data_IF_872684464649
#
_entry.id   IF_872684464649
#
_cell.length_a   1.000
_cell.length_b   1.000
_cell.length_c   1.000
_cell.angle_alpha   90.00
_cell.angle_beta   90.00
_cell.angle_gamma   90.00
#
_symmetry.space_group_name_H-M   'P 1'
#
loop_
_entity.id
_entity.type
_entity.pdbx_description
1 polymer ?
#
# COMPACT_ATOMS: atom_id res chain seq x y z
N UNK A 1 0.94 15.95 26.44
CA UNK A 1 1.50 15.04 25.37
C UNK A 1 0.54 15.33 24.56
N UNK A 2 0.82 15.49 23.14
CA UNK A 2 -0.01 15.57 22.40
C UNK A 2 0.22 13.98 22.07
N UNK A 3 -1.52 14.01 21.61
CA UNK A 3 -1.51 12.08 21.04
C UNK A 3 -1.99 12.41 19.52
N UNK A 4 -0.62 12.35 19.26
CA UNK A 4 -0.74 12.06 17.64
C UNK A 4 -1.05 11.04 17.06
N UNK A 5 -2.58 11.22 15.83
CA UNK A 5 -3.22 10.46 15.34
C UNK A 5 -2.51 9.63 14.35
N UNK A 6 -3.03 8.15 13.91
CA UNK A 6 -2.51 7.64 13.19
C UNK A 6 -2.31 8.09 11.69
N UNK A 7 -3.22 9.21 11.23
CA UNK A 7 -3.69 10.41 10.48
C UNK A 7 -2.83 11.08 10.35
N UNK A 8 -2.31 11.89 11.44
CA UNK A 8 -1.52 12.20 11.38
C UNK A 8 0.33 11.91 10.89
N UNK A 9 0.53 10.66 11.23
CA UNK A 9 1.49 10.35 11.48
C UNK A 9 1.63 9.50 9.53
N UNK A 10 0.09 9.33 9.31
CA UNK A 10 0.46 8.93 7.80
C UNK A 10 0.51 10.15 6.37
N UNK A 11 -0.02 11.21 7.09
CA UNK A 11 0.59 12.59 6.12
C UNK A 11 1.40 13.16 6.42
N UNK A 12 2.26 12.95 7.65
CA UNK A 12 3.59 13.35 7.34
C UNK A 12 4.97 12.54 6.77
N UNK A 13 4.42 11.47 6.58
CA UNK A 13 5.12 10.51 5.73
C UNK A 13 4.93 10.66 4.38
N UNK A 14 3.60 10.90 3.89
CA UNK A 14 3.60 11.10 2.23
C UNK A 14 4.19 12.41 2.02
N UNK A 15 4.13 13.46 2.75
CA UNK A 15 4.34 14.92 2.82
C UNK A 15 5.77 15.05 2.58
N UNK A 16 6.71 13.76 3.08
CA UNK A 16 8.39 13.58 3.50
C UNK A 16 8.89 13.30 2.24
N UNK A 17 8.15 12.60 1.33
CA UNK A 17 8.08 11.98 0.12
C UNK A 17 7.45 12.50 -1.54
N UNK A 18 6.86 13.48 -1.49
CA UNK A 18 5.75 14.20 -2.43
C UNK A 18 7.03 14.54 -3.68
N UNK A 19 7.96 15.15 -3.45
CA UNK A 19 8.66 15.22 -4.66
C UNK A 19 9.91 14.95 -5.17
N UNK A 20 9.91 13.39 -4.17
CA UNK A 20 10.77 12.56 -4.69
C UNK A 20 10.00 10.93 -5.26
N UNK A 21 9.91 10.91 -6.79
CA UNK A 21 9.58 9.58 -7.27
C UNK A 21 9.56 8.51 -6.50
N UNK A 22 11.01 8.30 -6.32
CA UNK A 22 12.12 7.16 -5.97
C UNK A 22 11.55 6.46 -4.33
N UNK A 23 11.44 7.45 -3.89
CA UNK A 23 11.31 7.80 -2.65
C UNK A 23 9.37 7.56 -2.59
N UNK A 24 8.76 8.03 -3.32
CA UNK A 24 7.22 8.01 -3.39
C UNK A 24 7.57 6.65 -3.57
N UNK A 25 7.52 5.76 -4.73
CA UNK A 25 7.86 4.55 -5.16
C UNK A 25 7.82 3.25 -3.98
N UNK A 26 9.13 3.94 -2.61
CA UNK A 26 9.93 3.24 -2.27
C UNK A 26 8.44 3.26 -0.45
N UNK A 27 8.03 4.10 -0.54
CA UNK A 27 6.63 4.57 0.64
C UNK A 27 5.62 3.52 -0.08
N UNK A 28 5.05 3.34 -1.08
CA UNK A 28 4.08 2.75 -1.68
C UNK A 28 4.33 0.86 -1.41
N UNK A 29 5.44 0.77 -2.20
CA UNK A 29 5.90 -0.77 -1.85
C UNK A 29 5.76 -1.34 -0.43
N UNK A 30 5.86 -0.62 0.71
CA UNK A 30 6.23 -0.85 1.86
C UNK A 30 4.72 -0.48 2.49
N UNK A 31 4.12 0.58 2.01
CA UNK A 31 2.58 0.87 2.61
C UNK A 31 1.38 -0.57 2.07
N UNK A 32 1.82 -1.01 0.70
CA UNK A 32 1.25 -2.24 -0.26
C UNK A 32 1.42 -3.60 0.45
N UNK A 33 2.10 -3.75 1.19
CA UNK A 33 2.42 -5.07 1.98
C UNK A 33 1.47 -5.99 2.37
N UNK A 34 1.00 -6.21 1.61
CA UNK A 34 -0.08 -7.82 1.97
C UNK A 34 0.47 -8.52 3.29
N UNK A 35 0.34 -8.76 4.60
CA UNK A 35 0.58 -9.49 5.33
C UNK A 35 0.60 -11.20 4.33
N UNK A 36 1.21 -12.19 4.39
CA UNK A 36 1.75 -13.25 4.45
C UNK A 36 0.07 -13.81 4.65
N UNK A 37 0.02 -14.22 5.84
CA UNK A 37 -1.42 -14.39 6.58
C UNK A 37 -2.69 -13.72 5.72
N UNK A 38 -2.74 -12.69 5.20
CA UNK A 38 -3.40 -12.01 4.51
C UNK A 38 -3.55 -12.53 2.71
N UNK A 39 -2.21 -12.48 2.37
CA UNK A 39 -2.39 -12.86 1.14
C UNK A 39 -3.15 -14.57 0.82
N UNK A 40 -4.03 -14.39 0.58
CA UNK A 40 -5.12 -15.96 0.29
C UNK A 40 -4.71 -16.25 -0.55
N UNK A 41 -3.42 -15.92 -2.21
CA UNK A 41 -3.40 -15.93 -3.28
C UNK A 41 -4.62 -16.01 -3.95
N UNK A 42 -5.92 -15.03 -3.66
CA UNK A 42 -6.95 -14.57 -4.24
C UNK A 42 -6.78 -13.63 -4.87
N UNK A 43 -6.05 -13.39 -6.08
CA UNK A 43 -6.39 -12.94 -7.38
C UNK A 43 -7.18 -13.08 -8.47
N UNK A 44 -8.44 -12.80 -8.19
CA UNK A 44 -9.78 -13.32 -9.24
C UNK A 44 -9.72 -12.73 -10.33
N UNK A 45 -8.59 -12.64 -10.84
CA UNK A 45 -8.14 -11.84 -12.56
C UNK A 45 -7.14 -13.02 -13.25
N UNK A 46 -7.01 -14.03 -12.91
CA UNK A 46 -6.93 -15.52 -13.70
C UNK A 46 -8.29 -15.75 -14.24
N UNK A 47 -8.21 -15.64 -15.64
CA UNK A 47 -9.37 -16.71 -16.15
C UNK A 47 -10.92 -16.10 -16.47
N UNK A 48 -10.89 -15.38 -16.67
CA UNK A 48 -12.50 -15.12 -17.62
C UNK A 48 -12.23 -15.78 -19.04
N UNK A 49 -12.02 -17.53 -18.61
CA UNK A 49 -12.01 -17.95 -20.15
C UNK A 49 -13.43 -18.70 -20.20
N UNK A 50 -14.11 -17.96 -21.22
CA UNK A 50 -15.03 -17.95 -22.01
C UNK A 50 -15.49 -19.36 -21.90
N UNK A 51 -17.05 -19.88 -21.50
CA UNK A 51 -17.16 -21.71 -21.94
C UNK A 51 -16.89 -21.97 -22.92
N UNK A 52 -16.05 -23.00 -23.94
CA UNK A 52 -16.88 -23.95 -25.20
C UNK A 52 -17.91 -25.05 -24.97
#
# INVERSE_FOLDING_TARGET
MIRQSAADVAVAKVDGVRDDPSARLALMRTSYRVPSSVDRGYLPYREARPPS
#
